data_IF_417819587449
#
_entry.id   IF_417819587449
#
_cell.length_a   1.000
_cell.length_b   1.000
_cell.length_c   1.000
_cell.angle_alpha   90.00
_cell.angle_beta   90.00
_cell.angle_gamma   90.00
#
_symmetry.space_group_name_H-M   'P 1'
#
loop_
_entity.id
_entity.type
_entity.pdbx_description
1 polymer ?
#
# COMPACT_ATOMS: atom_id res chain seq x y z
N UNK A 1 -13.58 28.82 -3.90
CA UNK A 1 -13.03 27.24 -4.48
C UNK A 1 -14.34 26.83 -3.39
N UNK A 2 -14.78 25.99 -4.52
CA UNK A 2 -15.82 24.84 -3.31
C UNK A 2 -15.12 23.90 -2.47
N UNK A 3 -14.86 23.78 -1.02
CA UNK A 3 -14.14 22.69 -0.39
C UNK A 3 -14.86 21.82 -0.71
N UNK A 4 -14.36 20.18 -1.14
CA UNK A 4 -15.10 19.14 -1.06
C UNK A 4 -14.41 18.66 -0.02
N UNK A 5 -15.58 18.40 1.05
CA UNK A 5 -15.04 17.63 2.07
C UNK A 5 -15.10 16.06 1.53
N UNK A 6 -13.39 15.98 1.66
CA UNK A 6 -12.89 14.53 1.39
C UNK A 6 -13.36 13.74 2.87
N UNK A 7 -14.46 13.34 2.79
CA UNK A 7 -14.62 11.85 3.73
C UNK A 7 -13.82 10.87 3.05
N UNK A 8 -12.63 10.56 3.91
CA UNK A 8 -11.89 9.91 4.06
C UNK A 8 -11.98 8.76 4.30
N UNK A 9 -12.95 7.36 3.45
CA UNK A 9 -13.15 6.50 3.77
C UNK A 9 -11.91 5.76 4.33
N UNK A 10 -11.67 6.15 5.39
CA UNK A 10 -11.07 5.35 6.69
C UNK A 10 -11.95 4.38 6.42
N UNK A 11 -10.73 3.06 6.44
CA UNK A 11 -11.57 1.48 6.87
C UNK A 11 -10.52 1.46 8.25
N UNK A 12 -11.98 2.24 9.23
CA UNK A 12 -12.22 2.09 10.29
C UNK A 12 -12.26 0.40 10.14
N UNK A 13 -11.83 -0.29 10.43
CA UNK A 13 -11.92 -1.76 10.11
C UNK A 13 -13.24 -2.25 10.61
N UNK A 14 -14.50 -2.35 9.82
CA UNK A 14 -15.31 -1.98 10.62
C UNK A 14 -15.84 -3.46 10.75
N UNK A 15 -15.87 -3.43 12.18
CA UNK A 15 -16.40 -5.24 12.95
C UNK A 15 -17.56 -5.00 12.64
N UNK A 16 -17.87 -5.99 12.09
CA UNK A 16 -19.20 -6.90 12.17
C UNK A 16 -19.45 -7.15 13.31
N UNK A 17 -19.90 -5.71 14.02
CA UNK A 17 -20.45 -5.86 15.09
C UNK A 17 -22.04 -6.44 14.66
N UNK A 18 -21.99 -7.41 16.20
CA UNK A 18 -23.13 -8.42 15.76
C UNK A 18 -24.12 -7.27 16.45
N UNK A 19 -25.29 -6.70 16.76
CA UNK A 19 -25.86 -6.01 17.27
C UNK A 19 -25.90 -5.61 18.71
N UNK A 20 -24.84 -4.90 19.41
CA UNK A 20 -24.61 -5.17 20.75
C UNK A 20 -26.23 -3.51 20.67
N UNK A 21 -27.28 -3.81 21.90
CA UNK A 21 -28.28 -3.61 21.91
C UNK A 21 -27.90 -2.19 22.40
N UNK A 22 -29.50 -1.21 21.54
CA UNK A 22 -28.93 -0.04 21.19
C UNK A 22 -28.81 0.66 22.76
N UNK A 23 -27.85 1.20 23.27
CA UNK A 23 -27.91 1.60 24.62
C UNK A 23 -28.12 3.55 24.33
N UNK A 24 -29.11 3.43 24.91
CA UNK A 24 -29.56 5.17 25.22
C UNK A 24 -28.83 5.55 26.22
N UNK A 25 -28.27 7.05 25.93
CA UNK A 25 -27.91 8.07 26.78
C UNK A 25 -28.45 8.87 27.39
N UNK A 26 -29.03 9.57 28.57
CA UNK A 26 -29.71 10.34 28.69
C UNK A 26 -28.27 11.83 28.87
N UNK A 27 -29.17 12.77 29.22
CA UNK A 27 -28.26 14.04 28.86
C UNK A 27 -26.83 14.02 29.90
N UNK A 28 -27.18 13.43 31.27
CA UNK A 28 -26.33 13.42 32.17
C UNK A 28 -24.92 12.25 31.83
N UNK A 29 -25.23 11.22 31.48
CA UNK A 29 -24.16 10.40 30.45
C UNK A 29 -23.58 11.04 29.69
N UNK A 30 -24.30 11.81 28.94
CA UNK A 30 -23.94 12.21 27.76
C UNK A 30 -22.64 13.26 28.34
N UNK A 31 -22.93 14.18 29.24
CA UNK A 31 -21.62 14.99 29.40
C UNK A 31 -20.85 14.13 30.70
N UNK A 32 -20.91 13.27 30.90
CA UNK A 32 -20.17 12.13 31.76
C UNK A 32 -18.92 11.80 30.55
N UNK A 33 -19.42 11.41 29.14
CA UNK A 33 -18.41 10.72 28.33
C UNK A 33 -17.55 12.29 27.98
N UNK A 34 -18.15 13.58 27.24
CA UNK A 34 -17.70 14.29 26.99
C UNK A 34 -16.75 15.06 27.95
N UNK A 35 -16.96 14.90 29.31
CA UNK A 35 -16.00 15.26 30.26
C UNK A 35 -14.87 13.94 30.36
N UNK A 36 -15.14 13.01 30.22
CA UNK A 36 -14.24 11.89 30.55
C UNK A 36 -13.03 11.84 28.94
N UNK A 37 -13.54 12.49 27.84
CA UNK A 37 -13.02 12.93 26.40
C UNK A 37 -12.14 14.21 26.80
N UNK A 38 -12.47 15.07 27.85
CA UNK A 38 -11.81 15.86 27.50
C UNK A 38 -10.58 16.01 28.32
N UNK A 39 -10.55 14.98 29.43
CA UNK A 39 -9.21 14.70 30.32
C UNK A 39 -8.69 13.75 29.42
N UNK A 40 -9.11 12.82 28.98
CA UNK A 40 -8.29 11.79 27.62
C UNK A 40 -7.37 12.46 26.76
N UNK A 41 -8.17 13.60 26.14
CA UNK A 41 -7.61 14.83 25.03
C UNK A 41 -6.38 15.27 25.22
N UNK A 42 -6.35 16.06 26.96
CA UNK A 42 -4.76 16.65 27.81
C UNK A 42 -3.90 16.22 27.82
N UNK A 43 -4.49 14.57 28.09
CA UNK A 43 -3.69 13.56 28.48
C UNK A 43 -2.90 12.79 27.30
N UNK A 44 -3.38 12.87 26.46
CA UNK A 44 -2.62 11.80 24.92
C UNK A 44 -2.58 12.96 24.28
N UNK A 45 -3.08 14.16 23.45
CA UNK A 45 -3.57 15.08 22.49
C UNK A 45 -1.90 15.53 22.25
N UNK A 46 -1.42 15.34 21.14
CA UNK A 46 0.09 16.33 20.77
C UNK A 46 0.00 17.57 21.00
N UNK A 47 -1.34 18.34 20.17
CA UNK A 47 -1.65 19.70 20.12
C UNK A 47 -2.48 20.41 21.14
N UNK A 48 -2.08 20.76 22.33
CA UNK A 48 -2.50 21.11 23.50
C UNK A 48 -3.16 22.62 23.49
N UNK A 49 -3.25 23.15 22.13
CA UNK A 49 -3.37 24.33 22.02
C UNK A 49 -5.17 24.36 21.09
N UNK A 50 -5.06 23.40 20.35
CA UNK A 50 -6.25 22.84 19.95
C UNK A 50 -7.44 22.71 20.71
N UNK A 51 -6.76 22.11 22.34
CA UNK A 51 -7.86 21.40 22.54
C UNK A 51 -8.81 22.40 23.14
N UNK A 52 -8.86 23.81 23.63
CA UNK A 52 -10.39 23.95 23.97
C UNK A 52 -11.17 24.18 22.78
N UNK A 53 -10.68 24.37 21.66
CA UNK A 53 -11.68 24.47 20.32
C UNK A 53 -12.33 22.67 20.03
N UNK A 54 -12.05 22.12 20.61
CA UNK A 54 -12.03 20.54 20.83
C UNK A 54 -13.36 20.36 21.93
N UNK A 55 -13.03 20.81 22.48
CA UNK A 55 -13.93 20.75 23.81
C UNK A 55 -14.92 21.07 23.59
N UNK A 56 -15.04 22.37 23.50
CA UNK A 56 -15.84 23.44 22.90
C UNK A 56 -17.36 22.82 21.41
N UNK A 57 -16.63 22.05 20.34
CA UNK A 57 -17.06 21.31 19.63
C UNK A 57 -17.63 20.06 20.25
N UNK A 58 -17.62 19.25 21.36
CA UNK A 58 -18.02 17.80 21.77
C UNK A 58 -18.65 18.76 22.67
N UNK A 59 -18.75 19.65 23.26
CA UNK A 59 -19.86 20.47 24.49
C UNK A 59 -21.25 20.65 23.64
N UNK A 60 -21.46 21.01 22.46
CA UNK A 60 -22.35 21.63 21.67
C UNK A 60 -23.18 20.25 21.32
N UNK A 61 -22.35 19.06 21.49
CA UNK A 61 -23.10 17.68 20.33
C UNK A 61 -23.66 17.26 21.67
N UNK A 62 -23.82 17.32 22.71
CA UNK A 62 -24.67 17.27 24.05
C UNK A 62 -26.05 17.42 23.79
N UNK A 63 -27.05 16.36 23.61
CA UNK A 63 -28.35 16.57 23.85
C UNK A 63 -29.19 16.86 24.66
N UNK A 64 -30.52 17.28 24.88
CA UNK A 64 -30.85 17.81 25.83
C UNK A 64 -31.87 16.30 26.48
N UNK A 65 -32.71 15.37 25.08
CA UNK A 65 -33.15 14.07 24.67
C UNK A 65 -31.87 12.89 25.32
N UNK A 66 -32.57 11.73 25.05
CA UNK A 66 -32.03 10.80 25.74
C UNK A 66 -31.34 10.77 23.61
N UNK A 67 -29.77 9.80 23.59
CA UNK A 67 -29.48 9.45 22.35
C UNK A 67 -29.21 8.06 22.11
N UNK A 68 -28.75 7.90 20.85
CA UNK A 68 -27.94 6.20 21.03
C UNK A 68 -26.96 6.59 20.84
N UNK A 69 -26.21 5.34 21.87
CA UNK A 69 -24.43 5.82 21.87
C UNK A 69 -23.74 5.67 20.96
N UNK A 70 -23.94 4.83 19.86
CA UNK A 70 -23.39 4.54 18.64
C UNK A 70 -23.15 5.95 17.90
N UNK A 71 -24.99 6.62 17.53
CA UNK A 71 -24.92 7.80 16.80
C UNK A 71 -24.16 8.89 17.92
N UNK A 72 -24.30 8.83 18.91
CA UNK A 72 -23.57 10.30 19.94
C UNK A 72 -22.19 9.73 19.54
N UNK A 73 -20.85 8.63 19.52
CA UNK A 73 -20.06 8.53 18.79
C UNK A 73 -19.42 8.95 17.61
N UNK A 74 -20.22 8.57 16.96
CA UNK A 74 -20.34 9.33 15.49
C UNK A 74 -19.98 10.79 15.55
N UNK A 75 -21.64 11.28 16.21
CA UNK A 75 -21.03 12.78 16.21
C UNK A 75 -20.16 13.27 16.76
N UNK A 76 -19.63 12.99 17.92
CA UNK A 76 -18.39 13.35 18.81
C UNK A 76 -16.94 13.26 17.56
N UNK A 77 -17.09 11.91 17.09
CA UNK A 77 -16.10 11.75 15.75
C UNK A 77 -15.66 13.15 14.81
N UNK A 78 -17.15 13.12 14.30
CA UNK A 78 -17.20 14.27 13.66
C UNK A 78 -17.13 15.78 13.66
N UNK A 79 -17.40 16.03 15.39
CA UNK A 79 -16.81 17.24 16.10
C UNK A 79 -15.12 17.43 16.02
N UNK A 80 -14.91 16.63 16.40
CA UNK A 80 -13.02 16.56 16.85
C UNK A 80 -12.57 16.81 15.11
N UNK A 81 -12.69 15.57 14.69
CA UNK A 81 -12.22 16.15 13.05
C UNK A 81 -12.75 17.48 12.77
N UNK A 82 -13.93 18.06 12.53
CA UNK A 82 -13.78 19.42 12.31
C UNK A 82 -13.33 20.40 13.12
N UNK A 83 -13.01 20.30 14.64
CA UNK A 83 -12.03 21.18 15.07
C UNK A 83 -10.59 21.57 15.17
N UNK A 84 -10.47 19.98 14.74
CA UNK A 84 -9.08 19.89 14.99
C UNK A 84 -8.39 19.60 13.78
N UNK A 85 -8.99 19.87 12.29
CA UNK A 85 -8.65 20.04 11.24
C UNK A 85 -7.65 18.36 10.99
N UNK A 86 -7.14 17.40 12.01
CA UNK A 86 -7.04 16.07 11.67
C UNK A 86 -7.79 14.89 11.43
N UNK A 87 -7.71 14.36 10.42
CA UNK A 87 -8.45 13.24 10.07
C UNK A 87 -8.31 11.65 11.19
N UNK A 88 -7.73 11.71 11.85
CA UNK A 88 -7.65 10.54 12.41
C UNK A 88 -8.34 10.53 13.73
N UNK A 89 -9.07 11.88 14.52
CA UNK A 89 -10.38 11.63 15.54
C UNK A 89 -10.99 10.85 15.06
N UNK A 90 -11.43 9.67 16.01
CA UNK A 90 -12.69 9.03 15.89
C UNK A 90 -12.91 8.53 17.69
N UNK A 91 -14.39 8.53 18.04
CA UNK A 91 -14.82 8.00 19.09
C UNK A 91 -16.05 6.67 18.44
N UNK A 92 -15.87 5.74 19.57
CA UNK A 92 -16.50 4.05 18.93
C UNK A 92 -17.22 3.54 20.56
N UNK A 93 -18.10 3.57 20.11
CA UNK A 93 -19.17 2.42 20.91
C UNK A 93 -19.02 1.27 20.78
N UNK A 94 -17.80 0.49 21.62
CA UNK A 94 -17.63 -0.68 21.59
C UNK A 94 -16.76 -0.98 22.89
N UNK A 95 -18.09 -1.55 23.51
CA UNK A 95 -17.82 -2.15 25.11
C UNK A 95 -17.05 -3.34 25.36
N UNK A 96 -17.21 -4.36 24.28
CA UNK A 96 -16.82 -5.76 23.93
C UNK A 96 -14.80 -5.15 23.73
N UNK A 97 -14.71 -4.58 22.79
CA UNK A 97 -13.31 -4.04 22.44
C UNK A 97 -12.73 -3.29 23.33
N UNK A 98 -13.67 -2.75 23.97
CA UNK A 98 -12.86 -1.28 25.50
C UNK A 98 -12.43 -3.13 26.42
N UNK A 99 -12.78 -3.97 26.57
CA UNK A 99 -12.80 -5.10 27.16
C UNK A 99 -11.72 -5.80 26.86
N UNK A 100 -11.55 -6.01 25.97
CA UNK A 100 -10.69 -6.72 25.10
C UNK A 100 -9.34 -5.84 24.70
N UNK A 101 -8.96 -4.45 25.06
CA UNK A 101 -8.14 -3.70 24.92
C UNK A 101 -7.49 -3.34 26.20
N UNK A 102 -8.09 -3.47 27.29
CA UNK A 102 -7.85 -3.38 28.79
C UNK A 102 -7.03 -4.85 29.10
N UNK A 103 -7.74 -5.93 29.02
CA UNK A 103 -7.09 -7.40 28.74
C UNK A 103 -5.80 -7.32 28.27
N UNK A 104 -6.12 -7.10 27.10
CA UNK A 104 -4.64 -6.87 26.22
C UNK A 104 -3.12 -6.16 26.95
N UNK A 105 -3.62 -4.90 26.86
CA UNK A 105 -2.47 -3.81 27.44
C UNK A 105 -2.35 -4.27 28.98
N UNK A 106 -3.56 -5.09 29.84
CA UNK A 106 -2.64 -6.00 31.48
C UNK A 106 -1.89 -6.64 31.15
N UNK A 107 -1.82 -7.56 29.63
CA UNK A 107 -1.02 -8.93 29.10
C UNK A 107 0.50 -8.27 28.88
N UNK A 108 0.52 -6.54 28.45
CA UNK A 108 2.16 -6.21 27.11
C UNK A 108 1.76 -6.17 26.22
N UNK A 109 0.31 -6.57 25.80
CA UNK A 109 0.26 -6.72 24.44
C UNK A 109 -0.24 -4.92 23.98
N UNK A 110 0.37 -4.58 22.48
CA UNK A 110 -0.68 -3.58 22.00
C UNK A 110 -1.81 -3.75 21.49
N UNK A 111 -1.70 -4.91 21.02
CA UNK A 111 -3.45 -5.23 19.88
C UNK A 111 -4.02 -6.38 20.42
N UNK A 112 -5.61 -5.99 20.67
CA UNK A 112 -6.38 -7.01 21.12
C UNK A 112 -5.79 -8.80 20.49
N UNK A 113 -6.48 -10.27 20.80
CA UNK A 113 -6.14 -11.61 20.64
C UNK A 113 -7.02 -10.93 19.41
N UNK A 114 -8.18 -10.77 19.10
CA UNK A 114 -9.31 -10.68 17.71
C UNK A 114 -8.23 -10.47 17.11
N UNK A 115 -7.56 -8.90 16.84
CA UNK A 115 -7.07 -8.16 15.45
C UNK A 115 -5.90 -9.06 15.52
N UNK A 116 -4.99 -9.52 16.32
CA UNK A 116 -4.03 -10.49 15.68
C UNK A 116 -4.44 -11.71 14.95
N UNK A 117 -5.35 -12.21 15.34
CA UNK A 117 -6.11 -13.53 14.74
C UNK A 117 -6.84 -12.71 13.19
N UNK A 118 -6.75 -11.69 13.20
CA UNK A 118 -7.42 -11.00 11.51
C UNK A 118 -6.26 -10.91 10.83
N UNK A 119 -5.42 -10.02 11.41
CA UNK A 119 -3.91 -9.71 10.74
C UNK A 119 -3.22 -11.11 10.06
N UNK A 120 -3.51 -11.87 11.15
CA UNK A 120 -2.66 -13.03 10.92
C UNK A 120 -3.56 -13.99 9.32
N UNK A 121 -4.58 -14.14 9.43
CA UNK A 121 -5.83 -14.51 8.52
C UNK A 121 -5.85 -13.60 7.12
N UNK A 122 -5.20 -12.48 7.17
CA UNK A 122 -5.09 -11.98 6.36
C UNK A 122 -3.11 -11.76 5.47
N UNK A 123 -2.64 -12.74 5.96
CA UNK A 123 -1.38 -12.73 6.04
C UNK A 123 -0.33 -11.42 6.16
N UNK A 124 -0.69 -10.48 7.64
CA UNK A 124 -0.60 -9.74 7.63
C UNK A 124 -0.53 -7.96 7.00
N UNK A 125 -1.02 -8.42 5.83
CA UNK A 125 -1.56 -7.49 5.05
C UNK A 125 -0.64 -7.49 3.72
N UNK A 126 0.75 -9.10 3.73
CA UNK A 126 1.28 -8.87 2.89
C UNK A 126 0.50 -9.88 1.84
N UNK A 127 0.13 -9.34 0.43
CA UNK A 127 -0.64 -9.64 -0.67
C UNK A 127 -0.23 -10.20 -1.63
N UNK A 128 1.34 -9.53 -2.12
CA UNK A 128 1.88 -9.95 -3.26
C UNK A 128 3.29 -10.18 -3.06
N UNK A 129 4.49 -10.78 -3.42
CA UNK A 129 5.69 -10.85 -3.15
C UNK A 129 6.09 -11.71 -4.72
N UNK A 130 6.72 -11.14 -5.80
CA UNK A 130 7.10 -11.51 -6.67
C UNK A 130 8.12 -11.20 -7.30
N UNK A 131 8.90 -12.24 -8.49
CA UNK A 131 9.81 -11.27 -9.34
C UNK A 131 9.20 -11.01 -10.90
N UNK A 132 9.31 -10.11 -11.10
CA UNK A 132 8.56 -9.50 -12.61
C UNK A 132 10.15 -9.54 -13.44
N UNK A 133 9.49 -9.60 -14.71
CA UNK A 133 10.38 -9.66 -15.61
C UNK A 133 11.63 -8.45 -15.77
N UNK A 134 13.23 -8.47 -16.28
CA UNK A 134 13.91 -8.00 -15.97
C UNK A 134 14.89 -7.72 -14.25
N UNK A 135 14.36 -8.88 -13.75
CA UNK A 135 14.92 -8.76 -12.49
C UNK A 135 14.72 -7.55 -10.96
N UNK A 136 13.21 -7.70 -11.21
CA UNK A 136 12.81 -6.66 -10.87
C UNK A 136 11.98 -7.63 -9.78
N UNK A 137 11.99 -6.58 -8.79
CA UNK A 137 11.15 -7.50 -7.33
C UNK A 137 10.03 -6.48 -7.19
N UNK A 138 8.95 -7.20 -6.75
CA UNK A 138 7.52 -6.77 -6.41
C UNK A 138 7.04 -6.58 -5.17
N UNK A 139 7.02 -5.75 -3.95
CA UNK A 139 6.08 -6.57 -2.90
C UNK A 139 4.79 -5.44 -2.45
N UNK A 140 3.90 -6.04 -2.71
CA UNK A 140 2.80 -5.17 -2.30
C UNK A 140 2.03 -5.86 -0.90
N UNK A 141 1.57 -4.91 -0.12
CA UNK A 141 0.44 -5.01 1.39
C UNK A 141 -0.21 -3.99 1.75
N UNK A 142 -1.20 -4.34 2.12
CA UNK A 142 -1.98 -3.71 2.33
C UNK A 142 -2.57 -2.42 3.80
N UNK A 143 -1.73 -3.47 4.61
CA UNK A 143 -1.30 -2.81 5.67
C UNK A 143 -0.32 -3.00 6.28
N UNK A 144 0.08 -2.38 7.67
CA UNK A 144 1.60 -2.32 8.35
C UNK A 144 0.70 -2.84 9.63
N UNK A 145 1.06 -4.32 10.12
CA UNK A 145 0.90 -5.10 10.92
C UNK A 145 2.22 -5.22 12.07
N UNK A 146 2.02 -5.08 12.87
CA UNK A 146 2.94 -4.59 14.09
C UNK A 146 3.92 -5.82 14.11
N UNK A 147 5.09 -5.16 13.90
CA UNK A 147 6.51 -6.47 13.22
C UNK A 147 7.37 -7.65 14.29
N UNK A 148 6.23 -7.11 15.73
CA UNK A 148 6.16 -8.24 17.07
C UNK A 148 5.56 -9.36 16.29
N UNK A 149 4.99 -9.73 15.97
CA UNK A 149 3.95 -10.91 14.91
C UNK A 149 4.15 -10.85 13.56
N UNK A 150 4.89 -10.30 12.84
CA UNK A 150 4.67 -9.71 11.39
C UNK A 150 5.54 -10.00 10.53
N UNK A 151 7.20 -10.08 11.14
CA UNK A 151 8.27 -9.57 10.88
C UNK A 151 8.95 -10.91 9.86
N UNK A 152 8.18 -11.90 10.51
CA UNK A 152 8.59 -13.32 9.64
C UNK A 152 8.00 -13.44 8.56
N UNK A 153 6.58 -12.87 8.42
CA UNK A 153 5.95 -12.71 7.03
C UNK A 153 7.00 -11.29 6.10
N UNK A 154 7.25 -10.42 6.64
CA UNK A 154 8.08 -9.07 5.88
C UNK A 154 9.09 -9.78 5.73
N UNK A 155 10.34 -10.45 6.45
CA UNK A 155 11.50 -10.82 6.01
C UNK A 155 11.12 -11.68 4.61
N UNK A 156 10.01 -12.50 4.67
CA UNK A 156 9.59 -13.75 3.39
C UNK A 156 9.40 -12.98 2.23
N UNK A 157 8.76 -11.60 2.06
CA UNK A 157 8.63 -10.93 0.95
C UNK A 157 9.96 -10.06 0.96
N UNK A 158 10.32 -9.73 2.09
CA UNK A 158 11.34 -9.35 1.38
C UNK A 158 12.78 -9.96 0.69
N UNK A 159 12.79 -11.78 0.68
CA UNK A 159 13.78 -12.18 0.68
C UNK A 159 13.91 -12.20 -1.35
N UNK A 160 12.51 -11.76 -1.63
CA UNK A 160 12.12 -11.80 -3.49
C UNK A 160 12.88 -10.68 -3.89
N UNK A 161 13.23 -9.55 -2.95
CA UNK A 161 14.33 -8.09 -3.61
C UNK A 161 15.99 -8.99 -3.64
N UNK A 162 16.18 -9.87 -2.88
CA UNK A 162 17.21 -10.38 -2.92
C UNK A 162 17.92 -10.96 -4.69
N UNK A 163 19.07 -9.78 -5.06
CA UNK A 163 19.51 -10.05 -6.15
C UNK A 163 18.80 -9.58 -7.05
N UNK A 164 17.86 -8.63 -6.48
CA UNK A 164 16.94 -7.50 -7.71
C UNK A 164 17.35 -6.48 -8.25
N UNK A 165 17.93 -6.32 -9.57
CA UNK A 165 18.25 -5.32 -10.13
C UNK A 165 17.36 -3.60 -9.82
N UNK A 166 16.12 -3.87 -9.48
CA UNK A 166 14.94 -2.58 -8.79
C UNK A 166 14.20 -3.25 -7.53
N UNK A 167 13.29 -2.57 -6.90
CA UNK A 167 12.37 -2.95 -5.68
C UNK A 167 11.26 -1.91 -5.65
N UNK A 168 9.77 -2.77 -6.32
CA UNK A 168 8.84 -1.98 -5.93
C UNK A 168 7.87 -2.19 -5.19
N UNK A 169 7.78 -1.20 -3.95
CA UNK A 169 6.67 -0.89 -2.93
C UNK A 169 5.47 -0.71 -3.38
N UNK A 170 4.04 -1.40 -3.42
CA UNK A 170 2.93 -0.85 -3.67
C UNK A 170 2.27 -0.77 -2.67
N UNK A 171 2.22 0.31 -2.36
CA UNK A 171 1.20 1.11 -0.90
C UNK A 171 0.18 1.69 -1.75
N UNK A 172 -0.34 1.90 -3.24
CA UNK A 172 -1.44 2.30 -3.59
C UNK A 172 -2.79 1.89 -2.98
N UNK A 173 -3.29 0.85 -2.04
CA UNK A 173 -4.39 0.94 -1.48
C UNK A 173 -4.09 0.54 0.08
N UNK A 174 -2.66 0.51 0.27
CA UNK A 174 -2.06 1.16 1.98
C UNK A 174 -3.07 1.69 2.62
N UNK A 175 -3.39 1.71 3.74
CA UNK A 175 -4.20 2.43 4.64
C UNK A 175 -3.66 2.83 5.84
N UNK A 176 -1.92 2.18 6.12
CA UNK A 176 -1.34 2.67 6.84
C UNK A 176 -1.63 1.78 8.06
N UNK A 177 -0.89 1.94 9.52
CA UNK A 177 -0.75 1.01 10.53
C UNK A 177 0.58 1.09 11.26
N UNK A 178 1.27 0.40 12.11
CA UNK A 178 2.32 0.32 12.84
C UNK A 178 3.44 0.40 12.01
N UNK A 179 4.02 2.08 12.41
CA UNK A 179 5.39 2.47 11.83
C UNK A 179 6.31 1.78 12.10
N UNK A 180 6.77 0.58 12.69
CA UNK A 180 7.44 0.17 13.29
C UNK A 180 7.79 -0.97 12.28
N UNK A 181 6.85 -1.61 11.61
CA UNK A 181 6.99 -1.91 10.42
C UNK A 181 7.33 -1.78 9.19
N UNK A 182 7.12 0.15 8.98
CA UNK A 182 7.87 0.87 7.74
C UNK A 182 9.38 0.89 7.93
N UNK A 183 9.79 1.03 9.26
CA UNK A 183 11.08 1.42 9.97
C UNK A 183 11.55 -0.27 9.61
N UNK A 184 11.19 -1.30 9.50
CA UNK A 184 11.78 -2.49 9.31
C UNK A 184 12.32 -2.88 7.66
N UNK A 185 10.62 -2.57 7.48
CA UNK A 185 11.05 -2.86 5.74
C UNK A 185 11.79 -1.61 5.18
N UNK A 186 12.26 -0.44 5.57
CA UNK A 186 12.89 0.52 4.97
C UNK A 186 14.32 -0.40 5.33
N UNK A 187 14.38 -0.61 6.54
CA UNK A 187 15.95 -0.93 7.06
C UNK A 187 16.76 -1.66 6.31
N UNK A 188 15.99 -2.20 5.11
CA UNK A 188 16.12 -3.03 4.04
C UNK A 188 17.05 -2.48 2.93
N UNK A 189 16.83 -1.31 2.90
CA UNK A 189 17.62 -0.28 2.01
C UNK A 189 18.75 0.52 2.13
N UNK A 190 19.29 0.16 3.30
CA UNK A 190 20.08 1.05 3.96
C UNK A 190 21.20 0.01 4.69
N UNK A 191 22.51 -0.38 4.46
CA UNK A 191 23.99 -0.80 4.97
C UNK A 191 23.91 -1.10 6.25
N UNK A 192 24.24 -2.18 6.29
CA UNK A 192 24.07 -2.39 7.97
C UNK A 192 25.33 -1.59 9.06
N UNK A 193 25.14 -0.99 10.33
CA UNK A 193 26.32 -0.80 10.32
C UNK A 193 26.14 1.15 10.53
N UNK A 194 25.16 1.35 9.06
CA UNK A 194 25.02 2.73 9.51
C UNK A 194 23.71 3.40 9.56
N UNK A 195 23.87 4.43 10.69
CA UNK A 195 22.34 4.85 10.93
C UNK A 195 22.38 5.72 10.05
N UNK A 196 20.94 5.85 9.92
CA UNK A 196 19.87 6.52 8.72
C UNK A 196 18.75 6.95 9.57
N UNK A 197 18.82 8.29 10.18
CA UNK A 197 17.69 8.92 10.53
C UNK A 197 15.87 8.92 9.38
N UNK A 198 15.08 8.15 9.94
CA UNK A 198 13.85 7.99 8.80
C UNK A 198 12.89 9.70 8.81
N UNK A 199 12.49 9.54 10.18
CA UNK A 199 11.79 10.58 10.92
C UNK A 199 11.87 11.08 11.98
N UNK A 200 11.56 12.20 12.32
CA UNK A 200 11.90 12.76 14.02
C UNK A 200 10.32 12.50 14.49
N UNK A 201 10.30 12.10 15.62
CA UNK A 201 9.03 11.94 15.93
C UNK A 201 8.75 12.41 17.83
N UNK A 202 7.83 13.36 17.81
CA UNK A 202 7.71 13.96 18.86
C UNK A 202 6.30 13.17 19.57
N UNK A 203 5.77 12.74 20.99
CA UNK A 203 4.42 12.54 21.13
C UNK A 203 4.26 12.77 22.44
N UNK A 204 3.27 12.65 23.13
CA UNK A 204 2.46 13.25 24.56
C UNK A 204 2.75 11.66 25.01
N UNK A 205 3.30 11.24 26.32
CA UNK A 205 2.82 10.55 27.01
C UNK A 205 2.51 10.81 28.62
N UNK A 206 1.19 10.40 28.58
CA UNK A 206 0.89 11.37 29.89
C UNK A 206 0.86 12.89 30.31
N UNK A 207 1.09 13.72 29.17
CA UNK A 207 0.83 14.93 29.75
C UNK A 207 2.47 15.76 29.57
N UNK A 208 3.67 14.95 29.10
CA UNK A 208 5.24 15.20 28.98
C UNK A 208 5.21 14.61 27.29
N UNK A 209 5.41 15.93 27.14
CA UNK A 209 5.91 16.08 25.10
C UNK A 209 7.36 15.18 25.57
N UNK A 210 7.69 14.16 24.77
CA UNK A 210 8.86 13.21 24.26
C UNK A 210 9.21 13.74 22.84
N UNK A 211 10.57 13.90 22.82
CA UNK A 211 11.22 13.65 21.66
C UNK A 211 11.79 13.08 21.18
N UNK A 212 12.04 12.06 20.08
CA UNK A 212 12.58 10.83 19.33
C UNK A 212 12.52 10.75 18.30
N UNK A 213 13.22 10.19 17.65
CA UNK A 213 14.01 10.13 16.05
C UNK A 213 13.72 8.29 16.02
N UNK A 214 13.38 8.18 14.85
CA UNK A 214 13.00 6.81 14.30
C UNK A 214 14.53 6.39 13.04
N UNK A 215 15.50 5.94 13.57
CA UNK A 215 16.97 5.18 12.79
C UNK A 215 16.22 3.93 11.84
N UNK A 216 17.41 3.89 11.26
CA UNK A 216 17.39 2.33 10.67
C UNK A 216 17.98 1.07 11.56
N UNK A 217 17.10 0.02 11.53
CA UNK A 217 17.49 -1.01 12.31
C UNK A 217 19.13 -1.60 12.55
N UNK A 218 19.60 -1.97 13.20
CA UNK A 218 21.11 -2.53 13.29
C UNK A 218 20.93 -3.61 12.28
N UNK A 219 20.02 -4.19 12.65
CA UNK A 219 19.97 -6.09 11.89
C UNK A 219 18.64 -6.20 11.54
N UNK A 220 18.51 -7.08 10.32
CA UNK A 220 17.26 -7.49 9.68
C UNK A 220 17.35 -8.62 9.29
N UNK A 221 16.78 -9.81 9.52
CA UNK A 221 16.42 -11.05 8.98
C UNK A 221 16.80 -11.05 7.31
N UNK A 222 17.81 -11.98 6.89
CA UNK A 222 18.04 -11.98 5.47
C UNK A 222 19.22 -10.92 5.05
N UNK A 223 19.57 -10.73 3.34
CA UNK A 223 19.93 -9.64 2.81
C UNK A 223 19.24 -8.57 3.11
N UNK A 224 20.74 -7.42 2.59
CA UNK A 224 19.85 -6.05 2.98
C UNK A 224 19.83 -5.28 0.91
N UNK A 225 18.82 -4.90 0.60
CA UNK A 225 19.23 -4.38 -1.01
C UNK A 225 19.74 -3.82 -1.58
N UNK A 226 21.11 -3.25 -0.54
CA UNK A 226 21.78 -2.04 -1.00
C UNK A 226 21.24 -1.14 -1.74
N UNK A 227 21.86 -0.61 -2.64
CA UNK A 227 21.69 0.60 -3.39
C UNK A 227 20.99 0.32 -4.72
N UNK A 228 20.44 -1.05 -5.18
CA UNK A 228 19.38 -0.81 -5.83
C UNK A 228 18.47 0.49 -5.88
N UNK A 229 18.01 0.45 -6.95
CA UNK A 229 17.06 1.71 -7.18
C UNK A 229 15.37 1.21 -6.79
N UNK A 230 15.28 1.92 -5.78
CA UNK A 230 13.58 2.01 -5.13
C UNK A 230 12.59 2.66 -5.49
N UNK A 231 11.01 1.90 -6.11
CA UNK A 231 10.12 2.68 -6.47
C UNK A 231 9.17 2.58 -5.60
N UNK A 232 8.64 3.45 -4.66
CA UNK A 232 7.05 3.51 -4.12
C UNK A 232 5.92 4.00 -4.69
N UNK A 233 5.19 2.96 -5.02
CA UNK A 233 3.19 3.19 -5.92
C UNK A 233 2.80 3.73 -4.84
N UNK A 234 1.94 4.92 -5.34
CA UNK A 234 0.98 5.86 -4.25
C UNK A 234 -0.50 5.52 -4.79
N UNK A 235 -1.45 5.94 -3.94
CA UNK A 235 -2.68 5.98 -4.82
C UNK A 235 -3.80 7.16 -3.57
N UNK A 236 -4.74 7.48 -4.02
CA UNK A 236 -5.32 8.71 -3.13
C UNK A 236 -5.57 7.24 -2.25
N UNK A 237 -5.80 6.83 -2.28
CA UNK A 237 -6.08 5.88 -0.57
C UNK A 237 -4.72 5.55 0.19
N UNK A 238 -3.71 6.12 -0.18
CA UNK A 238 -2.34 5.93 0.69
C UNK A 238 -2.45 6.92 1.72
N UNK A 239 -2.58 6.01 3.06
CA UNK A 239 -2.78 6.87 4.47
C UNK A 239 -1.69 6.31 5.30
N UNK A 240 -1.31 7.40 5.92
CA UNK A 240 -0.66 7.06 7.65
C UNK A 240 0.56 6.64 7.54
N UNK A 241 0.67 5.55 7.82
CA UNK A 241 2.30 4.97 7.66
C UNK A 241 2.75 4.53 6.62
N UNK A 242 2.04 4.05 5.42
CA UNK A 242 2.14 4.13 4.00
C UNK A 242 2.75 5.74 3.42
N UNK A 243 2.36 6.93 3.75
CA UNK A 243 2.67 7.86 3.24
C UNK A 243 4.15 8.31 3.89
N UNK A 244 4.73 7.56 5.77
CA UNK A 244 5.41 7.94 5.85
C UNK A 244 6.67 7.25 5.25
N UNK A 245 6.10 5.95 4.86
CA UNK A 245 7.27 5.34 4.23
C UNK A 245 7.48 6.03 2.67
N UNK A 246 6.61 6.28 2.43
CA UNK A 246 6.84 7.21 0.77
C UNK A 246 7.43 8.36 0.76
N UNK A 247 7.05 9.48 2.11
CA UNK A 247 7.69 10.63 1.91
C UNK A 247 9.24 10.29 2.58
N UNK A 248 9.18 9.37 3.42
CA UNK A 248 10.59 9.40 4.07
C UNK A 248 11.65 8.86 3.11
N UNK A 249 11.33 7.89 1.85
CA UNK A 249 12.09 7.39 1.37
C UNK A 249 12.42 7.88 -0.10
N UNK A 250 11.43 9.26 -0.38
CA UNK A 250 11.54 10.31 -1.57
C UNK A 250 12.44 11.24 -0.68
N UNK A 251 12.50 11.95 0.17
CA UNK A 251 13.33 12.78 0.71
C UNK A 251 14.73 12.68 1.03
N UNK A 252 15.00 11.39 1.46
CA UNK A 252 15.97 10.58 1.31
C UNK A 252 16.78 10.70 0.31
N UNK A 253 15.79 10.78 -0.59
CA UNK A 253 16.72 10.27 -2.55
C UNK A 253 16.84 8.88 -2.38
N UNK A 254 16.10 8.37 -2.03
CA UNK A 254 15.87 6.36 -1.76
C UNK A 254 15.41 5.83 -2.54
N UNK A 255 14.00 6.66 -2.84
CA UNK A 255 13.08 5.80 -3.95
C UNK A 255 12.16 6.81 -4.51
N UNK A 256 11.75 6.68 -5.97
CA UNK A 256 11.41 7.23 -6.49
C UNK A 256 9.53 7.04 -6.12
N UNK A 257 8.94 7.94 -5.88
CA UNK A 257 7.59 8.12 -5.68
C UNK A 257 6.78 8.33 -6.59
N UNK A 258 5.48 7.17 -7.20
CA UNK A 258 5.13 6.95 -8.81
C UNK A 258 3.40 6.98 -8.47
N UNK A 259 2.58 7.81 -8.86
CA UNK A 259 1.32 7.22 -8.47
C UNK A 259 1.03 8.78 -8.23
N UNK A 260 -0.83 8.93 -7.32
CA UNK A 260 -1.24 9.80 -7.22
C UNK A 260 -1.11 10.40 -5.83
N UNK A 261 -1.02 11.39 -5.62
CA UNK A 261 -0.77 12.01 -4.26
C UNK A 261 -1.87 11.67 -3.17
N UNK A 262 -1.58 11.13 -1.83
CA UNK A 262 -2.14 10.44 -1.31
C UNK A 262 -3.07 11.41 -0.27
N UNK A 263 -3.67 10.80 0.96
CA UNK A 263 -5.09 10.86 1.74
C UNK A 263 -4.13 12.18 2.80
N UNK A 264 -3.25 12.64 3.34
CA UNK A 264 -2.70 13.37 4.09
C UNK A 264 -2.75 13.11 5.71
N UNK A 265 -2.41 11.78 6.17
CA UNK A 265 -2.67 11.45 7.54
C UNK A 265 -1.12 11.32 7.93
N UNK A 266 -0.74 12.17 8.84
CA UNK A 266 0.85 12.30 9.43
C UNK A 266 0.94 12.04 10.36
N UNK A 267 -0.16 12.16 11.28
CA UNK A 267 -0.07 12.02 12.71
C UNK A 267 -0.25 10.80 13.32
N UNK A 268 0.27 10.07 14.00
CA UNK A 268 0.00 8.72 14.43
C UNK A 268 -0.99 8.83 15.73
N UNK A 269 -1.41 7.82 16.22
CA UNK A 269 -2.43 7.68 16.48
C UNK A 269 -2.30 6.66 17.85
N UNK A 270 -3.12 7.03 19.60
CA UNK A 270 -3.14 5.84 19.81
C UNK A 270 -4.95 5.75 20.46
N UNK A 271 -4.84 4.55 20.98
CA UNK A 271 -6.45 4.31 21.38
C UNK A 271 -6.57 4.03 22.80
N UNK A 272 -6.87 4.72 23.43
CA UNK A 272 -7.59 5.31 24.75
C UNK A 272 -9.17 4.98 25.04
N UNK A 273 -9.43 4.05 26.14
CA UNK A 273 -10.55 3.68 26.86
C UNK A 273 -10.92 5.19 27.32
N UNK A 274 -12.26 5.72 26.95
CA UNK A 274 -12.82 6.94 27.89
C UNK A 274 -13.53 6.28 28.93
N UNK A 275 -13.97 5.27 29.03
CA UNK A 275 -14.66 4.43 29.86
C UNK A 275 -15.21 3.04 29.87
N UNK A 276 -15.39 2.18 30.13
CA UNK A 276 -15.78 1.31 29.88
C UNK A 276 -16.84 0.64 28.79
N UNK A 277 -16.54 1.70 27.93
CA UNK A 277 -17.86 1.59 26.92
C UNK A 277 -17.49 2.48 25.67
N UNK A 278 -16.89 3.53 25.81
CA UNK A 278 -16.16 4.12 24.64
C UNK A 278 -14.88 4.17 24.19
N UNK A 279 -14.39 3.73 22.85
CA UNK A 279 -12.69 4.19 23.11
C UNK A 279 -12.34 5.70 22.44
N UNK A 280 -11.81 6.22 22.81
CA UNK A 280 -11.07 7.41 21.63
C UNK A 280 -9.76 6.79 21.00
N UNK A 281 -9.85 7.42 19.58
CA UNK A 281 -8.53 7.46 18.69
C UNK A 281 -7.85 8.50 19.00
N UNK A 282 -6.69 9.05 19.26
CA UNK A 282 -6.40 10.25 19.74
C UNK A 282 -4.83 10.94 19.03
N UNK A 283 -4.91 11.28 17.99
CA UNK A 283 -3.46 11.94 17.46
C UNK A 283 -2.68 11.87 18.28
N UNK A 284 -1.43 11.04 18.71
CA UNK A 284 -0.42 11.54 20.51
C UNK A 284 0.66 11.85 20.05
N UNK A 285 0.95 11.82 18.46
CA UNK A 285 2.02 12.49 18.11
C UNK A 285 2.35 12.90 16.76
N UNK A 286 3.63 14.08 16.61
CA UNK A 286 3.47 14.39 15.71
C UNK A 286 4.85 13.98 14.79
N UNK A 287 5.02 13.86 13.91
CA UNK A 287 6.31 12.91 13.06
C UNK A 287 6.66 14.39 12.03
N UNK A 288 7.58 14.60 11.57
CA UNK A 288 8.46 15.65 10.76
C UNK A 288 9.43 15.15 10.37
N UNK A 289 10.23 15.64 9.10
CA UNK A 289 10.90 15.49 8.51
C UNK A 289 12.45 16.08 9.03
N UNK A 290 13.63 15.13 9.50
CA UNK A 290 14.50 15.46 10.24
C UNK A 290 15.26 16.69 9.45
N UNK A 291 15.21 16.64 8.13
CA UNK A 291 16.48 17.41 7.69
C UNK A 291 15.54 18.70 7.27
N UNK A 292 14.26 18.81 6.83
CA UNK A 292 13.67 20.11 6.48
C UNK A 292 12.59 20.55 7.79
N UNK A 293 11.81 19.38 8.83
CA UNK A 293 11.05 19.92 9.65
C UNK A 293 9.65 19.95 9.21
N UNK A 294 9.48 19.27 7.84
CA UNK A 294 7.99 19.12 7.01
C UNK A 294 6.79 18.19 7.56
N UNK A 295 6.25 18.64 7.29
CA UNK A 295 4.81 17.86 7.89
C UNK A 295 4.24 17.60 6.48
N UNK A 296 3.52 16.85 6.24
CA UNK A 296 2.03 16.43 5.40
C UNK A 296 0.51 16.63 5.40
N UNK A 297 0.40 16.54 7.14
CA UNK A 297 -1.02 16.69 7.22
C UNK A 297 -1.55 17.22 6.58
N UNK A 298 -3.02 16.95 5.72
CA UNK A 298 -4.20 17.39 5.43
C UNK A 298 -3.24 17.55 3.69
N UNK A 299 -2.41 17.74 3.13
CA UNK A 299 -1.71 17.55 1.71
C UNK A 299 -1.77 16.13 1.14
N UNK A 300 -1.24 15.57 2.42
CA UNK A 300 -0.50 14.03 1.70
C UNK A 300 0.84 14.11 0.60
N UNK A 301 1.64 13.36 0.52
CA UNK A 301 2.99 13.01 -0.65
C UNK A 301 2.48 13.18 -1.86
N UNK A 302 2.99 14.14 -2.15
CA UNK A 302 3.11 14.60 -4.03
C UNK A 302 4.56 13.44 -4.38
N UNK A 303 3.84 12.52 -5.48
CA UNK A 303 4.46 11.88 -6.34
C UNK A 303 5.46 12.30 -6.68
N UNK A 304 7.04 11.95 -7.52
CA UNK A 304 8.04 12.76 -8.42
C UNK A 304 7.32 12.24 -9.08
N UNK A 305 6.69 11.80 -9.99
CA UNK A 305 5.66 10.91 -11.16
C UNK A 305 4.53 10.70 -10.99
N UNK A 306 3.33 11.87 -11.49
CA UNK A 306 2.86 12.04 -11.01
C UNK A 306 1.46 11.08 -12.23
N UNK A 307 0.93 9.63 -12.50
CA UNK A 307 -0.01 9.33 -13.17
C UNK A 307 -1.25 8.53 -12.45
N UNK A 308 -2.20 8.17 -12.82
CA UNK A 308 -3.27 7.58 -12.72
C UNK A 308 -2.42 5.94 -11.75
N UNK A 309 -3.59 6.10 -10.43
CA UNK A 309 -2.88 4.72 -9.57
C UNK A 309 -2.75 3.43 -10.15
N UNK A 310 -3.60 2.81 -11.34
CA UNK A 310 -3.83 2.07 -12.27
C UNK A 310 -2.62 2.04 -13.40
N UNK A 311 -1.83 3.02 -13.92
CA UNK A 311 -0.89 2.49 -14.44
C UNK A 311 0.49 3.24 -13.58
N UNK A 312 0.52 3.27 -12.51
CA UNK A 312 1.74 3.42 -11.93
C UNK A 312 2.90 1.84 -11.61
N UNK A 313 2.20 1.17 -11.70
CA UNK A 313 2.79 -0.09 -11.41
C UNK A 313 3.67 -0.63 -13.08
N UNK A 314 2.83 -0.24 -14.42
CA UNK A 314 3.95 -0.48 -15.05
C UNK A 314 4.96 0.94 -15.89
N UNK A 315 4.26 2.40 -15.43
CA UNK A 315 4.99 3.74 -15.17
C UNK A 315 6.31 2.92 -14.58
N UNK A 316 6.33 2.02 -13.52
CA UNK A 316 7.37 2.04 -12.72
C UNK A 316 8.30 0.67 -12.90
N UNK A 317 7.88 -0.18 -13.97
CA UNK A 317 8.90 -1.48 -14.55
C UNK A 317 8.92 -0.53 -15.64
N UNK A 318 8.80 0.53 -16.11
CA UNK A 318 9.34 0.99 -17.31
C UNK A 318 10.72 2.28 -17.04
N UNK A 319 10.19 2.75 -15.74
CA UNK A 319 11.48 3.79 -15.32
C UNK A 319 12.48 3.36 -14.47
N UNK A 320 11.95 1.76 -13.93
CA UNK A 320 13.39 0.73 -13.57
C UNK A 320 13.73 -0.04 -14.57
N UNK A 321 13.26 -0.58 -16.13
CA UNK A 321 13.89 -0.75 -17.31
C UNK A 321 14.28 0.08 -18.22
N UNK A 322 14.27 1.12 -18.17
CA UNK A 322 14.95 2.06 -19.39
C UNK A 322 16.14 2.43 -18.94
N UNK A 323 16.35 2.59 -18.30
CA UNK A 323 17.82 3.66 -17.60
C UNK A 323 19.07 2.29 -17.93
N UNK A 324 18.47 0.64 -17.33
CA UNK A 324 19.08 -0.03 -18.10
C UNK A 324 19.33 -0.64 -19.14
N UNK A 325 18.34 -0.80 -20.07
CA UNK A 325 17.92 -1.32 -21.33
C UNK A 325 18.57 -0.27 -22.50
N UNK A 326 19.13 1.10 -21.79
CA UNK A 326 19.64 2.47 -22.55
C UNK A 326 21.36 1.87 -22.04
N UNK A 327 21.62 1.59 -21.00
CA UNK A 327 23.05 1.31 -20.50
C UNK A 327 23.15 0.01 -21.31
N UNK A 328 23.03 -0.68 -22.36
CA UNK A 328 23.00 -2.08 -22.81
C UNK A 328 22.70 -3.44 -22.24
N UNK A 329 21.67 -3.53 -21.16
CA UNK A 329 20.88 -4.57 -20.52
C UNK A 329 20.22 -5.09 -21.14
N UNK A 330 20.80 -6.46 -22.16
CA UNK A 330 19.54 -7.31 -23.08
C UNK A 330 18.64 -7.43 -22.05
N UNK A 331 18.57 -7.93 -20.71
CA UNK A 331 17.53 -8.50 -19.96
C UNK A 331 16.14 -7.29 -19.80
N UNK A 332 16.97 -6.04 -19.64
CA UNK A 332 15.99 -5.33 -19.34
C UNK A 332 15.31 -4.61 -20.13
N UNK A 333 15.84 -4.81 -22.09
CA UNK A 333 15.47 -4.25 -23.04
C UNK A 333 14.21 -5.36 -23.52
N UNK A 334 14.26 -6.72 -23.14
CA UNK A 334 13.25 -7.42 -23.52
C UNK A 334 12.19 -7.11 -22.53
N UNK A 335 12.42 -6.92 -21.15
CA UNK A 335 11.17 -7.16 -20.48
C UNK A 335 10.86 -5.53 -20.47
N UNK A 336 11.69 -4.46 -21.34
CA UNK A 336 10.86 -3.29 -21.25
C UNK A 336 9.49 -3.54 -22.38
N UNK A 337 9.91 -4.14 -23.73
CA UNK A 337 8.75 -4.13 -24.70
C UNK A 337 7.19 -4.02 -24.34
N UNK A 338 6.87 -5.60 -23.52
CA UNK A 338 5.65 -5.51 -23.39
C UNK A 338 4.90 -4.26 -22.50
N UNK A 339 6.03 -3.99 -21.31
CA UNK A 339 5.23 -2.87 -20.33
C UNK A 339 5.47 -1.55 -21.51
N UNK A 340 5.89 -1.29 -22.47
CA UNK A 340 5.58 -0.12 -23.32
C UNK A 340 4.41 -0.35 -24.71
N UNK A 341 4.09 -1.53 -24.85
CA UNK A 341 2.96 -1.87 -25.39
C UNK A 341 1.72 -1.80 -24.56
N UNK A 342 1.88 -2.13 -23.40
CA UNK A 342 0.71 -1.98 -22.42
C UNK A 342 0.36 -0.64 -21.66
N UNK A 343 1.24 0.67 -21.98
CA UNK A 343 1.07 1.59 -21.72
C UNK A 343 0.83 2.42 -23.14
N UNK A 344 1.03 1.97 -23.97
CA UNK A 344 0.52 2.60 -25.38
C UNK A 344 -1.02 1.73 -25.82
N UNK A 345 -1.85 1.14 -24.39
CA UNK A 345 -2.94 0.13 -24.75
C UNK A 345 -2.78 -0.73 -26.26
N UNK A 346 -1.78 -0.67 -26.73
CA UNK A 346 -1.74 -1.86 -27.87
C UNK A 346 -2.25 -3.46 -27.31
N UNK A 347 -3.54 -3.58 -26.37
CA UNK A 347 -3.54 -4.93 -26.15
C UNK A 347 -4.29 -5.56 -27.35
N UNK A 348 -3.98 -6.67 -27.63
CA UNK A 348 -4.80 -7.36 -28.84
C UNK A 348 -5.62 -7.82 -28.48
N UNK A 349 -6.87 -7.03 -29.81
CA UNK A 349 -8.31 -7.78 -29.59
C UNK A 349 -8.42 -9.23 -29.95
N UNK A 350 -9.84 -9.60 -29.08
CA UNK A 350 -10.07 -10.67 -29.78
C UNK A 350 -10.08 -11.39 -31.19
N UNK A 351 -10.51 -10.43 -32.14
CA UNK A 351 -9.83 -10.61 -33.91
C UNK A 351 -8.69 -11.10 -34.23
N UNK A 352 -7.73 -10.24 -33.39
CA UNK A 352 -6.42 -10.61 -33.59
C UNK A 352 -5.91 -11.79 -33.10
N UNK A 353 -6.30 -12.57 -32.11
CA UNK A 353 -6.21 -13.67 -31.59
C UNK A 353 -6.79 -14.71 -32.45
N UNK A 354 -8.49 -14.49 -33.02
CA UNK A 354 -8.85 -15.69 -33.70
C UNK A 354 -8.17 -15.75 -35.26
N UNK A 355 -7.57 -14.13 -35.79
CA UNK A 355 -6.97 -14.44 -36.68
C UNK A 355 -5.85 -15.41 -36.51
N UNK A 356 -4.90 -14.99 -35.52
CA UNK A 356 -3.64 -15.84 -35.23
C UNK A 356 -3.40 -17.65 -35.06
N UNK A 357 -5.13 -17.99 -34.95
CA UNK A 357 -5.58 -19.70 -34.66
C UNK A 357 -4.92 -19.97 -36.18
N UNK A 358 -4.52 -21.21 -36.35
CA UNK A 358 -4.23 -22.09 -37.31
C UNK A 358 -3.10 -22.63 -37.51
N UNK A 359 -2.70 -23.47 -38.55
CA UNK A 359 -1.76 -24.29 -38.82
C UNK A 359 -0.85 -23.62 -39.10
N UNK A 360 0.73 -23.47 -38.83
CA UNK A 360 2.35 -22.48 -39.18
C UNK A 360 2.88 -24.29 -39.36
N UNK A 361 3.58 -23.96 -40.04
CA UNK A 361 4.65 -24.89 -40.33
C UNK A 361 5.72 -26.42 -39.32
N UNK A 362 4.47 -27.19 -39.03
CA UNK A 362 4.88 -28.23 -37.49
C UNK A 362 4.77 -27.65 -36.14
N UNK A 363 3.79 -26.30 -36.41
CA UNK A 363 3.40 -26.01 -35.07
C UNK A 363 1.81 -25.77 -35.52
N UNK A 364 1.25 -25.61 -34.24
CA UNK A 364 -0.70 -25.31 -34.38
C UNK A 364 -0.61 -24.47 -33.17
N UNK A 365 -1.12 -23.00 -33.75
CA UNK A 365 -1.99 -22.38 -32.74
C UNK A 365 -3.39 -22.38 -32.46
N UNK A 366 -3.85 -22.61 -31.45
CA UNK A 366 -5.42 -22.73 -31.11
C UNK A 366 -5.65 -22.11 -30.02
N UNK A 367 -7.22 -21.10 -30.44
CA UNK A 367 -7.69 -20.71 -29.77
C UNK A 367 -8.30 -20.51 -28.34
N UNK A 368 -7.91 -19.98 -27.24
CA UNK A 368 -7.77 -19.95 -25.95
C UNK A 368 -9.32 -19.15 -25.25
N UNK A 369 -9.60 -19.48 -24.38
CA UNK A 369 -10.42 -18.30 -23.43
C UNK A 369 -9.71 -17.01 -23.56
N UNK A 370 -8.85 -17.10 -22.95
CA UNK A 370 -8.25 -16.17 -23.02
C UNK A 370 -6.73 -15.50 -23.88
N UNK A 371 -5.85 -16.46 -25.04
CA UNK A 371 -4.76 -16.55 -25.52
C UNK A 371 -5.08 -17.40 -26.42
N UNK A 372 -3.97 -17.59 -26.96
CA UNK A 372 -3.57 -18.99 -27.78
C UNK A 372 -2.81 -20.23 -27.25
N UNK A 373 -2.85 -21.37 -27.58
CA UNK A 373 -2.28 -22.67 -27.56
C UNK A 373 -1.13 -22.71 -28.65
N UNK A 374 0.14 -22.95 -28.04
CA UNK A 374 1.22 -23.40 -28.95
C UNK A 374 1.38 -25.15 -29.30
N UNK A 375 0.90 -25.51 -29.79
CA UNK A 375 1.30 -26.99 -30.20
C UNK A 375 2.17 -27.32 -30.95
N UNK A 376 3.33 -27.93 -30.44
CA UNK A 376 4.16 -28.69 -31.30
C UNK A 376 4.56 -29.91 -31.14
N UNK A 377 4.73 -30.34 -32.05
CA UNK A 377 5.18 -31.96 -32.64
C UNK A 377 4.24 -33.02 -31.92
N UNK A 378 2.85 -32.31 -31.59
CA UNK A 378 2.07 -33.03 -30.96
C UNK A 378 2.12 -33.71 -29.23
N UNK A 379 3.27 -33.15 -28.72
CA UNK A 379 3.86 -33.20 -27.58
C UNK A 379 3.67 -32.16 -26.89
N UNK A 380 3.70 -31.18 -27.09
CA UNK A 380 4.20 -29.67 -26.15
C UNK A 380 3.25 -28.74 -26.67
N UNK A 381 1.91 -28.29 -25.06
CA UNK A 381 1.71 -27.26 -25.39
C UNK A 381 1.57 -26.26 -24.53
N UNK A 382 2.26 -25.21 -25.23
CA UNK A 382 2.49 -23.87 -24.13
C UNK A 382 1.44 -23.03 -24.27
N UNK A 383 0.91 -22.35 -23.25
CA UNK A 383 0.22 -21.27 -23.05
C UNK A 383 1.32 -19.90 -23.34
N UNK A 384 0.17 -19.24 -24.49
CA UNK A 384 0.40 -18.05 -25.27
C UNK A 384 -0.25 -16.88 -24.73
N UNK A 385 0.63 -15.60 -24.09
CA UNK A 385 -0.33 -14.69 -23.33
C UNK A 385 0.15 -13.14 -24.41
N UNK A 386 -1.09 -13.07 -24.20
CA UNK A 386 -0.92 -11.69 -25.39
C UNK A 386 -0.10 -10.33 -24.66
N UNK A 387 1.23 -10.00 -25.05
CA UNK A 387 1.63 -8.67 -24.34
C UNK A 387 1.38 -7.65 -25.31
N UNK A 388 1.24 -7.61 -26.84
CA UNK A 388 1.37 -6.83 -27.93
C UNK A 388 0.20 -7.26 -28.68
N UNK A 389 -0.29 -6.53 -30.16
CA UNK A 389 -1.52 -6.97 -31.05
C UNK A 389 -0.84 -7.81 -31.63
N UNK A 390 0.09 -8.51 -32.43
CA UNK A 390 0.82 -9.48 -32.58
C UNK A 390 1.65 -10.09 -32.02
N UNK A 391 1.93 -10.05 -30.43
CA UNK A 391 3.10 -10.53 -29.67
C UNK A 391 2.45 -11.14 -28.52
N UNK A 392 3.46 -12.09 -28.09
CA UNK A 392 3.03 -13.62 -27.28
C UNK A 392 4.02 -13.27 -26.47
N UNK A 393 3.97 -13.64 -25.32
CA UNK A 393 4.65 -14.56 -24.05
C UNK A 393 4.34 -15.86 -24.15
N UNK A 394 5.52 -16.23 -23.46
CA UNK A 394 5.43 -17.75 -23.40
C UNK A 394 4.95 -18.49 -21.89
N UNK A 395 4.13 -18.89 -21.26
CA UNK A 395 3.86 -19.24 -20.25
C UNK A 395 4.98 -20.25 -19.81
N UNK A 396 5.74 -20.04 -18.91
CA UNK A 396 7.02 -20.88 -18.08
C UNK A 396 8.34 -20.30 -18.76
N UNK A 397 8.73 -19.67 -19.44
CA UNK A 397 9.62 -18.98 -20.28
C UNK A 397 9.69 -17.81 -20.31
N UNK A 398 10.49 -17.06 -20.26
CA UNK A 398 11.35 -15.34 -21.09
C UNK A 398 12.18 -15.51 -21.78
N UNK A 399 12.60 -16.90 -22.42
CA UNK A 399 13.96 -17.03 -23.69
C UNK A 399 13.14 -16.75 -24.67
N UNK A 400 12.24 -16.88 -25.26
CA UNK A 400 11.63 -16.22 -26.18
C UNK A 400 10.45 -16.12 -26.56
N UNK A 401 9.71 -15.40 -27.60
CA UNK A 401 8.46 -14.59 -28.05
C UNK A 401 7.95 -15.05 -28.75
N UNK A 402 6.84 -15.22 -29.23
CA UNK A 402 6.03 -15.27 -30.89
C UNK A 402 5.67 -14.05 -31.38
N UNK A 403 5.78 -13.45 -32.24
CA UNK A 403 5.34 -12.40 -32.47
C UNK A 403 4.25 -13.33 -34.43
N UNK A 404 2.99 -12.34 -35.00
CA UNK A 404 2.26 -12.91 -35.85
C UNK A 404 3.11 -11.81 -36.97
N UNK A 405 3.33 -12.56 -38.47
CA UNK A 405 3.52 -11.77 -39.58
C UNK A 405 2.25 -11.56 -40.16
N UNK A 406 2.09 -10.40 -40.73
CA UNK A 406 0.72 -9.53 -41.72
C UNK A 406 1.70 -9.61 -42.98
N UNK A 407 0.93 -9.85 -43.72
CA UNK A 407 1.00 -9.59 -45.06
C UNK A 407 -0.32 -8.82 -45.63
N UNK A 408 -0.44 -7.61 -46.07
CA UNK A 408 -1.81 -6.92 -46.45
C UNK A 408 -2.77 -6.92 -45.46
N UNK A 409 -2.40 -7.00 -44.17
CA UNK A 409 -3.24 -7.33 -42.75
C UNK A 409 -3.71 -8.60 -42.53
N UNK A 410 -3.78 -9.64 -43.48
CA UNK A 410 -3.70 -11.22 -43.38
C UNK A 410 -2.38 -11.59 -42.58
N UNK A 411 -2.87 -12.36 -41.77
CA UNK A 411 -1.62 -13.49 -40.95
C UNK A 411 -1.24 -14.46 -42.04
N UNK A 412 0.29 -13.63 -42.25
CA UNK A 412 1.42 -15.09 -43.69
C UNK A 412 2.07 -15.76 -42.59
N UNK A 413 2.38 -15.95 -41.61
CA UNK A 413 3.47 -16.78 -40.74
C UNK A 413 3.23 -15.97 -38.95
N UNK A 414 4.90 -16.81 -38.48
CA UNK A 414 4.41 -16.68 -37.11
C UNK A 414 5.79 -16.78 -36.74
N UNK A 415 6.91 -15.91 -35.94
CA UNK A 415 7.75 -15.20 -35.54
C UNK A 415 8.56 -15.92 -34.51
N UNK A 416 9.57 -16.87 -34.07
CA UNK A 416 9.71 -17.18 -32.83
C UNK A 416 11.03 -16.25 -32.25
N UNK A 417 11.37 -15.12 -31.65
CA UNK A 417 11.77 -14.19 -31.25
C UNK A 417 12.95 -14.63 -29.97
N UNK A 418 14.01 -15.30 -30.22
CA UNK A 418 14.67 -15.43 -29.15
C UNK A 418 15.26 -13.94 -28.29
N UNK A 419 15.11 -14.27 -27.10
CA UNK A 419 15.90 -12.96 -26.45
C UNK A 419 17.41 -12.60 -26.47
N UNK A 420 18.37 -13.70 -27.05
CA UNK A 420 19.56 -13.35 -27.90
C UNK A 420 19.34 -12.71 -29.24
N UNK A 421 18.27 -12.38 -29.75
CA UNK A 421 18.04 -11.98 -30.66
C UNK A 421 17.99 -12.47 -31.71
N UNK A 422 18.11 -13.67 -31.92
CA UNK A 422 17.63 -14.58 -33.39
C UNK A 422 16.25 -14.69 -33.42
N UNK A 423 16.25 -15.04 -34.79
CA UNK A 423 14.89 -15.02 -35.61
C UNK A 423 14.59 -15.93 -35.90
N UNK A 424 13.65 -17.22 -36.06
CA UNK A 424 12.93 -18.19 -36.68
C UNK A 424 11.16 -18.01 -36.95
N UNK A 425 11.19 -17.78 -38.65
CA UNK A 425 10.00 -17.72 -39.06
C UNK A 425 9.21 -19.46 -39.42
N UNK A 426 8.29 -19.32 -39.18
CA UNK A 426 7.43 -20.25 -39.65
C UNK A 426 6.47 -19.73 -40.86
N UNK A 427 6.04 -20.01 -41.91
CA UNK A 427 4.87 -19.69 -42.94
C UNK A 427 3.48 -20.30 -42.07
N UNK A 428 2.70 -19.75 -42.80
CA UNK A 428 1.02 -19.98 -42.33
C UNK A 428 0.92 -20.94 -43.66
N UNK A 429 -0.07 -22.08 -43.37
CA UNK A 429 -0.01 -23.14 -44.08
C UNK A 429 -2.01 -23.63 -44.41
N UNK A 430 -2.58 -22.46 -43.94
CA UNK A 430 -4.01 -22.52 -43.80
C UNK A 430 -4.53 -20.85 -44.20
#
# INVERSE_FOLDING_TARGET
MKTRAFLSLLVVFGIGAAPVGAQTLDQGAQREVVARLDTALKQNYVFPDRIPAISAELERRVQAGPVEAGAFAETLSQGMVKASEDLHFSVAFDPEEVAADRRAKAGGETSTQAQRDRERGANFGFRDARRLDGDLAYVRFDFFADPQFAQETAAAAMRFAEGAKGLIFDLRYNNGGVLEMAQFLMSYLYPAGKDQAFFDYNYNDKGVQLARSQWSLPAVPGRRSGDIPVVVLTGSTSFSAAEWMAFSLQRLGRATVIGEQTAGGAHPVTRVPVDDRFMLQVPFGQIRDPIKGQDFEGVGVTPDLAVPASDALLVAQKFLLQSRAEAGDADARWALVPVELALAGQAPSTADMDAAAGAYEGRTLVRTRGGLAYHWRDRFVLALDPIGKDLFAVQGTDDYRFRLVRVRGAVAGLERLEKSGETTSYRRLD
#
